data_IF_654511202403
#
_entry.id   IF_654511202403
#
_cell.length_a   1.000
_cell.length_b   1.000
_cell.length_c   1.000
_cell.angle_alpha   90.00
_cell.angle_beta   90.00
_cell.angle_gamma   90.00
#
_symmetry.space_group_name_H-M   'P 1'
#
loop_
_entity.id
_entity.type
_entity.pdbx_description
1 polymer ?
#
# COMPACT_ATOMS: atom_id res chain seq x y z
N UNK A 1 18.01 -55.14 -65.09
CA UNK A 1 17.73 -55.80 -63.68
C UNK A 1 17.05 -54.92 -63.06
N UNK A 2 15.88 -55.48 -62.23
CA UNK A 2 14.25 -54.56 -61.78
C UNK A 2 15.04 -53.85 -60.11
N UNK A 3 14.81 -52.39 -60.52
CA UNK A 3 14.30 -51.45 -59.56
C UNK A 3 13.61 -52.15 -57.53
N UNK A 4 14.41 -52.02 -56.97
CA UNK A 4 13.60 -51.35 -55.63
C UNK A 4 14.37 -50.74 -54.66
N UNK A 5 14.02 -49.77 -54.35
CA UNK A 5 13.26 -48.91 -52.93
C UNK A 5 12.02 -49.39 -52.67
N UNK A 6 11.72 -49.62 -51.25
CA UNK A 6 11.76 -48.71 -50.18
C UNK A 6 12.01 -48.97 -48.68
N UNK A 7 11.57 -48.48 -47.54
CA UNK A 7 10.97 -48.77 -46.42
C UNK A 7 11.62 -48.90 -45.03
N UNK A 8 12.34 -47.74 -44.45
CA UNK A 8 11.94 -47.11 -43.11
C UNK A 8 11.17 -48.72 -41.91
N UNK A 9 12.21 -48.96 -40.75
CA UNK A 9 11.57 -49.12 -39.57
C UNK A 9 11.48 -48.46 -38.96
N UNK A 10 10.54 -47.30 -38.21
CA UNK A 10 10.67 -46.54 -36.77
C UNK A 10 11.22 -47.46 -35.73
N UNK A 11 12.25 -46.49 -35.41
CA UNK A 11 12.58 -47.09 -33.92
C UNK A 11 11.87 -45.92 -32.97
N UNK A 12 10.72 -46.62 -32.82
CA UNK A 12 9.89 -46.04 -31.36
C UNK A 12 11.68 -45.19 -30.31
N UNK A 13 11.55 -44.03 -30.20
CA UNK A 13 12.16 -43.57 -28.95
C UNK A 13 10.58 -43.93 -27.73
N UNK A 14 11.10 -44.39 -27.06
CA UNK A 14 10.23 -44.45 -25.79
C UNK A 14 10.70 -43.36 -25.02
N UNK A 15 9.78 -42.29 -24.12
CA UNK A 15 9.33 -41.08 -24.09
C UNK A 15 9.77 -41.65 -22.38
N UNK A 16 10.76 -42.04 -21.90
CA UNK A 16 11.19 -41.53 -20.43
C UNK A 16 11.15 -40.46 -19.53
N UNK A 17 9.88 -40.20 -19.53
CA UNK A 17 10.12 -38.98 -18.21
C UNK A 17 10.22 -39.36 -17.01
N UNK A 18 11.52 -38.77 -16.69
CA UNK A 18 11.95 -38.77 -15.70
C UNK A 18 11.52 -37.33 -14.77
N UNK A 19 10.30 -38.06 -13.98
CA UNK A 19 10.17 -37.30 -13.03
C UNK A 19 11.18 -37.24 -11.67
N UNK A 20 11.84 -35.97 -11.94
CA UNK A 20 12.70 -35.49 -10.45
C UNK A 20 11.79 -35.19 -9.90
N UNK A 21 11.67 -36.07 -8.36
CA UNK A 21 10.91 -35.25 -7.09
C UNK A 21 11.83 -34.36 -6.93
N UNK A 22 11.18 -33.15 -6.90
CA UNK A 22 12.46 -31.80 -6.36
C UNK A 22 11.30 -32.28 -4.89
N UNK A 23 12.35 -32.61 -3.67
CA UNK A 23 11.59 -32.36 -2.19
C UNK A 23 11.61 -30.68 -2.26
N UNK A 24 10.32 -30.87 -2.25
CA UNK A 24 9.93 -29.27 -1.51
C UNK A 24 10.03 -29.21 -0.28
N UNK A 25 11.32 -28.92 0.18
CA UNK A 25 11.81 -28.45 1.34
C UNK A 25 10.77 -27.38 2.11
N UNK A 26 9.75 -27.72 3.00
CA UNK A 26 8.74 -26.89 3.26
C UNK A 26 9.13 -26.00 4.48
N UNK A 27 10.27 -25.02 4.09
CA UNK A 27 10.19 -23.78 4.73
C UNK A 27 9.34 -24.19 5.85
N UNK A 28 9.43 -23.80 7.29
CA UNK A 28 8.65 -23.91 8.35
C UNK A 28 8.15 -22.67 7.87
N UNK A 29 7.06 -22.09 7.46
CA UNK A 29 6.06 -21.13 7.81
C UNK A 29 5.88 -20.73 9.55
N UNK A 30 6.96 -20.04 10.19
CA UNK A 30 6.78 -19.37 10.88
C UNK A 30 5.65 -18.23 11.21
N UNK A 31 4.81 -19.27 11.68
CA UNK A 31 3.62 -17.84 11.70
C UNK A 31 4.29 -16.96 12.38
N UNK A 32 4.34 -15.76 12.32
CA UNK A 32 4.70 -14.49 12.92
C UNK A 32 3.67 -14.96 14.05
N UNK A 33 4.25 -14.85 15.45
CA UNK A 33 2.88 -14.50 16.18
C UNK A 33 2.22 -13.31 16.37
N UNK A 34 0.53 -13.83 15.66
CA UNK A 34 0.33 -12.13 15.54
C UNK A 34 0.09 -11.86 16.98
N UNK A 35 0.61 -10.70 17.40
CA UNK A 35 0.16 -10.02 19.10
C UNK A 35 -0.78 -9.89 18.97
N UNK A 36 -1.77 -10.31 20.03
CA UNK A 36 -3.06 -10.03 20.43
C UNK A 36 -3.06 -8.79 19.88
N UNK A 37 -4.27 -8.49 18.93
CA UNK A 37 -4.88 -7.35 19.31
C UNK A 37 -5.77 -6.79 19.92
N UNK A 38 -5.08 -5.86 21.07
CA UNK A 38 -5.66 -4.82 21.87
C UNK A 38 -6.86 -4.56 21.47
N UNK A 39 -8.04 -4.67 22.07
CA UNK A 39 -8.94 -4.12 21.34
C UNK A 39 -9.32 -2.93 22.25
N UNK A 40 -9.55 -1.73 21.32
CA UNK A 40 -9.66 -0.25 22.35
C UNK A 40 -11.15 -0.11 21.57
N UNK A 41 -12.48 0.25 22.77
CA UNK A 41 -13.88 0.35 22.16
C UNK A 41 -14.24 1.52 21.35
N UNK A 42 -13.14 3.00 21.46
CA UNK A 42 -12.87 3.93 21.04
C UNK A 42 -12.15 3.82 19.66
N UNK A 43 -11.53 2.56 18.93
CA UNK A 43 -11.07 2.03 18.03
C UNK A 43 -12.48 1.26 16.88
N UNK A 44 -13.70 1.36 17.52
CA UNK A 44 -14.29 0.37 16.52
C UNK A 44 -15.29 1.50 15.50
N UNK A 45 -15.58 1.03 14.45
CA UNK A 45 -16.01 1.47 13.10
C UNK A 45 -17.97 2.16 13.68
N UNK A 46 -18.33 3.37 12.77
CA UNK A 46 -18.12 3.97 11.55
C UNK A 46 -17.25 5.18 12.54
N UNK A 47 -16.41 5.28 11.45
CA UNK A 47 -15.20 6.68 12.15
C UNK A 47 -15.19 7.68 10.57
N UNK A 48 -14.88 8.93 11.08
CA UNK A 48 -15.72 9.97 10.17
C UNK A 48 -14.34 11.19 10.96
N UNK A 49 -13.92 11.37 9.63
CA UNK A 49 -12.96 12.50 8.76
C UNK A 49 -13.58 13.80 8.60
N UNK A 50 -13.90 14.55 8.87
CA UNK A 50 -14.23 16.10 9.27
C UNK A 50 -15.74 15.85 8.36
N UNK A 51 -16.30 14.85 8.73
CA UNK A 51 -17.84 15.13 8.23
C UNK A 51 -17.80 13.69 7.37
N UNK A 52 -16.78 13.43 6.42
CA UNK A 52 -16.65 12.08 5.62
C UNK A 52 -16.74 10.89 6.36
N UNK A 53 -17.16 9.89 6.05
CA UNK A 53 -17.02 8.03 6.63
C UNK A 53 -15.38 8.18 6.11
N UNK A 54 -14.45 7.76 6.91
CA UNK A 54 -13.18 7.06 6.39
C UNK A 54 -13.17 6.03 6.33
N UNK A 55 -12.51 5.39 5.21
CA UNK A 55 -12.24 4.14 4.50
C UNK A 55 -11.46 3.20 5.53
N UNK A 56 -10.52 3.71 6.78
CA UNK A 56 -9.99 2.52 7.83
C UNK A 56 -10.22 3.24 8.51
N UNK A 57 -9.92 2.33 10.36
CA UNK A 57 -9.70 3.00 11.46
C UNK A 57 -8.27 4.02 11.69
N UNK A 58 -7.20 3.43 9.98
CA UNK A 58 -5.72 4.19 10.23
C UNK A 58 -5.99 5.58 9.48
N UNK A 59 -6.77 6.07 9.02
CA UNK A 59 -7.37 7.28 8.83
C UNK A 59 -7.44 7.90 9.26
N UNK A 60 -8.57 7.29 10.35
CA UNK A 60 -9.10 8.16 11.46
C UNK A 60 -8.01 8.36 12.27
N UNK A 61 -7.00 7.26 12.72
CA UNK A 61 -5.90 7.58 13.35
C UNK A 61 -5.28 8.99 13.19
N UNK A 62 -4.60 9.10 11.65
CA UNK A 62 -4.24 9.98 11.07
C UNK A 62 -4.66 10.65 10.84
N UNK A 63 -6.07 11.39 10.83
CA UNK A 63 -6.79 12.67 11.23
C UNK A 63 -6.69 13.26 12.95
N UNK A 64 -6.80 12.82 13.71
CA UNK A 64 -6.43 12.78 14.92
C UNK A 64 -5.24 13.38 14.67
N UNK A 65 -4.28 12.35 14.87
CA UNK A 65 -2.69 13.46 14.80
C UNK A 65 -2.62 14.81 13.92
N UNK A 66 -3.33 14.59 13.00
CA UNK A 66 -3.53 15.90 12.14
C UNK A 66 -4.04 16.75 12.32
N UNK A 67 -5.26 16.81 13.54
CA UNK A 67 -5.61 17.57 14.55
C UNK A 67 -4.99 18.27 15.57
N UNK A 68 -4.22 17.56 16.27
CA UNK A 68 -3.27 18.50 16.69
C UNK A 68 -1.98 18.57 16.56
N UNK A 69 -1.77 18.43 15.53
CA UNK A 69 -0.45 19.05 14.37
C UNK A 69 -1.10 20.78 13.57
N UNK A 70 -1.93 20.56 13.63
CA UNK A 70 -2.95 21.77 13.01
C UNK A 70 -3.28 22.69 14.41
N UNK A 71 -3.32 22.15 15.75
CA UNK A 71 -3.78 23.29 16.44
C UNK A 71 -2.20 23.80 16.98
N UNK A 72 -1.24 22.79 16.93
CA UNK A 72 0.18 23.31 17.70
C UNK A 72 0.97 23.96 16.35
N UNK A 73 0.36 24.02 15.26
CA UNK A 73 1.67 24.48 14.34
C UNK A 73 0.82 25.87 13.28
N UNK A 74 -0.62 25.36 13.31
CA UNK A 74 -1.60 26.28 12.39
C UNK A 74 -1.21 25.39 11.16
N UNK A 75 -0.89 24.69 10.94
CA UNK A 75 -0.89 24.16 9.17
C UNK A 75 -2.20 23.69 9.20
N UNK A 76 -2.97 23.78 8.26
CA UNK A 76 -4.29 22.88 8.18
C UNK A 76 -3.65 21.84 7.12
N UNK A 77 -5.04 21.01 6.94
CA UNK A 77 -5.05 20.03 5.71
C UNK A 77 -6.58 19.62 5.43
N UNK A 78 -6.26 18.68 4.70
CA UNK A 78 -7.64 18.46 3.78
C UNK A 78 -7.52 16.59 3.66
N UNK A 79 -8.59 16.13 3.66
CA UNK A 79 -8.91 14.61 3.65
C UNK A 79 -9.96 14.73 1.89
N UNK A 80 -9.26 13.05 1.61
CA UNK A 80 -9.91 12.73 0.02
C UNK A 80 -9.46 13.77 -0.90
N UNK A 81 -8.75 14.37 -1.00
CA UNK A 81 -8.31 15.12 -1.98
C UNK A 81 -8.25 15.22 -3.49
N UNK A 82 -9.28 15.12 -4.55
CA UNK A 82 -9.34 14.60 -5.81
C UNK A 82 -8.12 15.95 -6.63
N UNK A 83 -7.35 14.83 -7.05
CA UNK A 83 -6.19 15.46 -7.73
C UNK A 83 -6.09 14.81 -9.55
N UNK A 84 -6.24 15.67 -11.03
CA UNK A 84 -6.27 15.67 -11.89
C UNK A 84 -7.23 15.26 -12.28
N UNK A 85 -8.43 15.67 -11.81
CA UNK A 85 -9.86 15.50 -12.00
C UNK A 85 -10.62 14.28 -11.18
N UNK A 86 -9.97 13.52 -9.97
CA UNK A 86 -10.51 12.66 -9.05
C UNK A 86 -10.39 10.84 -10.29
N UNK A 87 -11.31 10.34 -9.23
CA UNK A 87 -11.63 8.90 -9.75
C UNK A 87 -12.22 8.45 -10.95
N UNK A 88 -13.24 9.63 -11.48
CA UNK A 88 -14.07 10.09 -12.71
C UNK A 88 -13.46 10.56 -13.69
N UNK A 89 -11.62 10.13 -13.82
CA UNK A 89 -11.10 10.35 -14.62
C UNK A 89 -9.78 9.70 -15.24
N UNK A 90 -9.78 9.76 -16.70
CA UNK A 90 -8.37 8.99 -16.68
C UNK A 90 -6.83 9.64 -15.99
N UNK A 91 -6.29 8.94 -15.32
CA UNK A 91 -4.89 9.30 -14.58
C UNK A 91 -5.51 10.23 -13.62
N UNK A 92 -6.96 10.76 -13.31
CA UNK A 92 -7.32 11.23 -12.34
C UNK A 92 -6.70 10.08 -10.71
N UNK A 93 -6.79 11.03 -9.58
CA UNK A 93 -6.34 10.22 -8.24
C UNK A 93 -7.38 10.87 -7.09
N UNK A 94 -7.16 10.17 -5.68
CA UNK A 94 -7.59 10.93 -4.57
C UNK A 94 -6.50 10.54 -3.54
N UNK A 95 -5.94 11.70 -3.02
CA UNK A 95 -5.39 11.93 -2.12
C UNK A 95 -5.84 11.79 -0.59
N UNK A 96 -5.31 10.78 0.32
CA UNK A 96 -6.07 10.61 1.68
C UNK A 96 -5.79 11.91 1.85
N UNK A 97 -4.51 12.46 2.39
CA UNK A 97 -4.77 13.28 2.96
C UNK A 97 -3.57 14.53 2.16
N UNK A 98 -3.43 15.63 2.34
CA UNK A 98 -2.88 16.82 2.03
C UNK A 98 -2.14 18.24 2.98
N UNK A 99 -1.00 18.27 3.91
CA UNK A 99 -1.17 19.21 4.98
C UNK A 99 -0.57 20.60 3.67
N UNK A 100 -0.91 21.58 4.05
CA UNK A 100 -0.78 22.57 3.74
C UNK A 100 1.15 23.61 4.60
N UNK A 101 1.54 21.90 4.51
CA UNK A 101 3.07 22.61 4.96
C UNK A 101 4.01 23.97 4.48
N UNK A 102 4.58 24.68 5.08
CA UNK A 102 5.21 25.87 4.72
C UNK A 102 6.17 25.27 3.55
N UNK A 103 5.93 26.14 2.71
CA UNK A 103 7.11 26.10 1.34
C UNK A 103 6.49 25.15 -0.19
N UNK A 104 6.20 24.16 0.58
CA UNK A 104 5.90 22.42 -0.43
C UNK A 104 4.43 21.69 0.83
N UNK A 105 3.82 21.89 -0.06
CA UNK A 105 2.80 20.97 0.21
C UNK A 105 3.31 19.29 0.66
N UNK A 106 2.74 18.66 1.25
CA UNK A 106 2.76 17.38 2.14
C UNK A 106 1.48 16.24 1.56
N UNK A 107 2.01 15.36 0.86
CA UNK A 107 0.88 14.26 0.64
C UNK A 107 1.49 13.21 1.43
N UNK A 108 0.58 12.59 2.70
CA UNK A 108 0.29 11.52 3.44
C UNK A 108 -0.45 10.03 3.19
N UNK A 109 0.26 9.42 2.75
CA UNK A 109 0.19 8.16 2.33
C UNK A 109 -0.22 7.02 3.24
N UNK A 110 -1.28 6.75 4.08
CA UNK A 110 -0.92 5.82 5.37
C UNK A 110 -1.79 4.00 4.44
N UNK A 111 -0.84 3.10 3.94
CA UNK A 111 -0.69 2.19 3.54
C UNK A 111 -0.93 1.26 4.50
N UNK A 112 -2.42 0.66 4.07
CA UNK A 112 -2.71 -0.86 5.11
C UNK A 112 -1.91 -1.84 3.97
N UNK A 113 -0.63 -2.96 5.20
CA UNK A 113 -0.23 -3.92 4.66
C UNK A 113 -0.73 -5.30 3.54
N UNK A 114 -2.20 -5.88 4.65
CA UNK A 114 -3.21 -6.46 3.99
C UNK A 114 -3.42 -6.17 2.26
N UNK A 115 -3.86 -4.69 1.80
CA UNK A 115 -4.29 -4.41 0.74
C UNK A 115 -3.21 -3.92 -0.36
N UNK A 116 -1.90 -4.07 0.31
CA UNK A 116 -0.98 -3.51 -0.61
C UNK A 116 0.54 -4.52 -0.78
N UNK A 117 0.05 -6.00 -0.96
CA UNK A 117 0.96 -7.05 -0.79
C UNK A 117 1.84 -6.75 -2.50
N UNK A 118 1.28 -6.11 -3.30
CA UNK A 118 1.56 -5.34 -4.46
C UNK A 118 2.20 -3.77 -4.67
N UNK A 119 2.58 -3.59 -3.64
CA UNK A 119 3.00 -2.07 -3.35
C UNK A 119 3.78 -1.73 -4.00
N UNK A 120 4.10 -1.76 -5.36
CA UNK A 120 4.87 -0.85 -6.44
C UNK A 120 3.60 -0.07 -6.79
N UNK A 121 3.00 -0.32 -7.31
CA UNK A 121 1.71 0.37 -8.46
C UNK A 121 0.94 1.28 -7.81
N UNK A 122 0.74 1.50 -6.38
CA UNK A 122 -0.12 2.59 -5.55
C UNK A 122 0.62 3.27 -5.56
N UNK A 123 2.01 3.33 -4.57
CA UNK A 123 3.05 3.86 -4.45
C UNK A 123 3.78 4.76 -5.82
N UNK A 124 3.74 4.45 -7.30
CA UNK A 124 3.73 5.16 -8.18
C UNK A 124 3.01 6.13 -8.80
N UNK A 125 1.41 5.86 -8.62
CA UNK A 125 0.46 7.10 -8.48
C UNK A 125 0.90 7.90 -7.34
N UNK A 126 0.90 7.52 -6.35
CA UNK A 126 1.16 9.00 -5.25
C UNK A 126 2.60 9.44 -5.26
N UNK A 127 3.52 8.81 -5.84
CA UNK A 127 5.04 9.71 -6.34
C UNK A 127 5.19 10.41 -7.78
N UNK A 128 3.94 9.69 -8.71
CA UNK A 128 3.75 10.84 -9.81
C UNK A 128 2.81 11.99 -9.33
N UNK A 129 1.43 11.94 -8.55
CA UNK A 129 1.11 12.90 -8.43
C UNK A 129 2.25 13.90 -7.47
N UNK A 130 2.84 13.75 -6.80
CA UNK A 130 3.90 14.30 -5.44
C UNK A 130 4.83 15.16 -6.89
N UNK A 131 5.56 14.50 -7.52
CA UNK A 131 6.65 14.72 -8.28
C UNK A 131 5.91 15.63 -9.66
N UNK A 132 4.27 15.57 -9.96
CA UNK A 132 3.74 16.67 -10.87
C UNK A 132 3.53 18.02 -10.47
N UNK A 133 2.91 18.03 -9.24
CA UNK A 133 2.36 19.18 -8.44
C UNK A 133 3.46 19.38 -7.33
N UNK A 134 4.60 18.81 -7.56
CA UNK A 134 6.01 19.71 -7.10
C UNK A 134 5.26 19.28 -5.17
N UNK A 135 5.21 18.30 -4.59
CA UNK A 135 5.06 18.35 -3.52
C UNK A 135 5.53 17.58 -2.87
N UNK A 136 5.72 16.83 -1.43
CA UNK A 136 6.20 16.25 -0.70
C UNK A 136 5.17 14.79 -0.48
N UNK A 137 5.90 13.54 -0.21
CA UNK A 137 5.20 12.82 -0.20
C UNK A 137 5.48 11.43 0.85
N UNK A 138 4.76 11.65 2.09
CA UNK A 138 5.21 10.54 3.41
C UNK A 138 4.34 9.62 2.71
N UNK A 139 4.51 8.26 2.47
CA UNK A 139 4.00 7.28 2.33
C UNK A 139 4.40 6.18 3.02
N UNK A 140 3.54 5.66 4.11
CA UNK A 140 4.31 4.57 5.05
C UNK A 140 3.49 3.29 5.24
N UNK A 141 3.55 2.11 5.91
CA UNK A 141 3.06 1.25 5.91
C UNK A 141 2.33 1.44 7.33
N UNK A 142 0.98 1.17 7.79
CA UNK A 142 0.59 1.45 9.17
C UNK A 142 0.71 0.46 10.02
N UNK A 143 1.03 -0.88 9.63
CA UNK A 143 1.81 -1.64 11.07
C UNK A 143 2.79 -0.86 11.40
N UNK A 144 3.80 -0.19 10.81
CA UNK A 144 4.64 0.15 11.41
C UNK A 144 4.18 1.10 12.78
N UNK A 145 2.82 1.70 12.34
CA UNK A 145 2.36 2.70 13.24
C UNK A 145 0.91 2.27 13.98
N UNK A 146 1.36 1.15 14.69
CA UNK A 146 -0.09 -0.01 15.25
C UNK A 146 -0.69 0.83 16.24
N UNK A 147 -0.48 2.04 16.47
CA UNK A 147 -1.19 2.70 17.25
C UNK A 147 -1.49 4.55 17.10
N UNK A 148 -2.73 4.83 17.73
CA UNK A 148 -2.91 5.97 17.62
C UNK A 148 -1.66 7.30 17.95
N UNK A 149 -0.66 6.97 18.73
CA UNK A 149 0.02 7.25 19.52
C UNK A 149 1.51 7.23 18.26
N UNK A 150 1.70 6.23 18.42
CA UNK A 150 2.74 6.06 17.51
C UNK A 150 2.67 7.20 15.70
N UNK A 151 1.44 6.83 15.34
CA UNK A 151 0.97 7.70 13.74
C UNK A 151 1.22 9.04 14.50
N UNK A 152 1.05 9.51 15.69
CA UNK A 152 1.09 10.93 15.90
C UNK A 152 2.41 10.93 15.93
N UNK A 153 3.60 10.63 17.22
CA UNK A 153 4.73 10.73 16.97
C UNK A 153 5.64 10.34 15.52
N UNK A 154 5.17 9.71 14.59
CA UNK A 154 5.45 9.36 13.29
C UNK A 154 5.27 10.54 12.50
N UNK A 155 4.49 11.03 12.36
CA UNK A 155 3.63 12.38 11.73
C UNK A 155 4.59 12.99 12.00
N UNK A 156 4.67 13.57 13.88
CA UNK A 156 5.53 14.39 13.76
C UNK A 156 6.97 14.73 13.73
N UNK A 157 7.54 13.55 13.54
CA UNK A 157 9.18 13.35 13.07
C UNK A 157 9.48 13.59 11.85
N UNK A 158 7.93 13.13 10.83
CA UNK A 158 8.45 13.14 9.36
C UNK A 158 8.12 14.39 9.00
N UNK A 159 7.09 15.27 9.74
CA UNK A 159 7.07 16.71 9.19
C UNK A 159 7.46 17.84 10.39
N UNK A 160 8.35 17.29 11.08
CA UNK A 160 9.60 18.40 11.73
C UNK A 160 8.91 19.30 12.81
N UNK A 161 7.35 18.91 13.38
CA UNK A 161 6.98 19.55 14.27
C UNK A 161 7.29 19.25 15.41
#
# INVERSE_FOLDING_TARGET
MFDKSPFASRIKQDKQFRLGRKAEVLRPKERAIRAEKITNPEDEPPFYVRGMKADSKDEYWVSLALEKIEQSTGWTWEYQVPVFGGRDRAGGNVIDFIVHTPGMWTILDPMGSPWHTGAREDRYQMENVARRKNWILIAWFTDQTPTRESVYQYLKNQLHV
#
